data_IF_103425548725
#
_entry.id   IF_103425548725
#
_cell.length_a   1.000
_cell.length_b   1.000
_cell.length_c   1.000
_cell.angle_alpha   90.00
_cell.angle_beta   90.00
_cell.angle_gamma   90.00
#
_symmetry.space_group_name_H-M   'P 1'
#
loop_
_entity.id
_entity.type
_entity.pdbx_description
1 polymer ?
#
# COMPACT_ATOMS: atom_id res chain seq x y z
N UNK A 1 10.44 -7.53 11.97
CA UNK A 1 9.09 -6.98 11.71
C UNK A 1 8.63 -6.34 10.75
N UNK A 2 7.91 -6.36 9.71
CA UNK A 2 7.70 -5.55 8.80
C UNK A 2 6.52 -4.85 8.97
N UNK A 3 6.68 -3.92 7.89
CA UNK A 3 5.81 -2.42 7.83
C UNK A 3 4.68 -2.27 6.79
N UNK A 4 3.68 -1.94 6.57
CA UNK A 4 2.86 -1.43 5.52
C UNK A 4 3.35 -0.61 4.65
N UNK A 5 3.17 -0.17 3.15
CA UNK A 5 3.26 0.62 2.71
C UNK A 5 2.08 2.01 2.72
N UNK A 6 0.91 1.25 2.61
CA UNK A 6 -0.30 2.40 3.19
C UNK A 6 -0.23 2.81 4.53
N UNK A 7 -0.54 4.02 5.20
CA UNK A 7 -0.66 4.17 6.20
C UNK A 7 -1.42 5.85 6.26
N UNK A 8 -1.85 5.93 7.46
CA UNK A 8 -2.84 7.23 7.42
C UNK A 8 -2.23 8.20 8.99
N UNK A 9 -1.61 9.58 9.06
CA UNK A 9 -1.31 10.23 10.18
C UNK A 9 -2.28 11.19 10.46
N UNK A 10 -2.61 11.79 11.55
CA UNK A 10 -2.89 12.89 11.44
C UNK A 10 -3.17 13.31 12.79
N UNK A 11 -2.47 14.84 12.71
CA UNK A 11 -2.22 16.02 14.26
C UNK A 11 -3.27 16.85 14.06
N UNK A 12 -3.58 17.48 15.20
CA UNK A 12 -4.19 19.08 15.27
C UNK A 12 -3.94 19.84 16.34
N UNK A 13 -3.67 21.02 16.01
CA UNK A 13 -3.03 22.03 17.48
C UNK A 13 -4.11 23.28 17.05
N UNK A 14 -5.01 23.24 18.42
CA UNK A 14 -5.40 24.35 18.51
C UNK A 14 -4.82 25.52 18.88
N UNK A 15 -4.38 26.77 18.39
CA UNK A 15 -4.30 28.24 18.46
C UNK A 15 -5.36 29.11 18.87
N UNK A 16 -5.01 30.54 19.53
CA UNK A 16 -6.15 31.18 19.95
C UNK A 16 -6.57 31.54 18.99
N UNK A 17 -6.88 32.11 17.47
CA UNK A 17 -6.89 32.64 16.96
C UNK A 17 -6.93 31.69 15.51
N UNK A 18 -6.01 30.51 15.18
CA UNK A 18 -5.95 29.41 14.56
C UNK A 18 -6.11 28.06 14.87
N UNK A 19 -6.59 26.89 13.89
CA UNK A 19 -6.73 25.78 14.21
C UNK A 19 -6.06 25.33 12.97
N UNK A 20 -4.68 24.34 13.33
CA UNK A 20 -3.56 23.83 12.41
C UNK A 20 -4.01 22.69 12.40
N UNK A 21 -4.16 21.69 11.48
CA UNK A 21 -4.55 20.05 10.93
C UNK A 21 -3.61 19.49 9.96
N UNK A 22 -2.67 19.07 10.67
CA UNK A 22 -1.76 18.17 9.26
C UNK A 22 -2.31 16.45 9.01
N UNK A 23 -2.36 16.55 8.15
CA UNK A 23 -2.84 14.89 7.39
C UNK A 23 -1.64 14.39 6.71
N UNK A 24 -1.15 13.22 7.01
CA UNK A 24 -0.22 12.29 5.87
C UNK A 24 -1.19 11.10 5.40
N UNK A 25 -1.02 10.95 3.94
CA UNK A 25 -1.83 9.53 3.34
C UNK A 25 -0.89 8.89 2.97
N UNK A 26 -0.48 7.49 2.89
CA UNK A 26 0.42 6.90 1.84
C UNK A 26 -0.68 5.71 1.63
N UNK A 27 0.05 5.59 0.50
CA UNK A 27 -0.40 4.13 -0.98
C UNK A 27 0.60 4.09 -1.31
N UNK A 28 0.60 2.34 -1.33
CA UNK A 28 1.65 1.51 -2.36
C UNK A 28 2.28 2.27 -3.63
N UNK A 29 3.75 2.23 -3.76
CA UNK A 29 3.96 2.36 -5.10
C UNK A 29 5.03 2.09 -5.01
N UNK A 30 5.80 2.35 -6.42
CA UNK A 30 7.14 1.50 -7.02
C UNK A 30 8.52 2.27 -6.06
N UNK A 31 8.32 3.79 -5.70
CA UNK A 31 9.32 4.46 -5.31
C UNK A 31 8.19 5.74 -4.57
N UNK A 32 9.10 6.50 -3.78
CA UNK A 32 8.86 7.90 -2.93
C UNK A 32 7.87 8.99 -3.89
N UNK A 33 6.87 9.00 -4.10
CA UNK A 33 5.98 10.41 -4.59
C UNK A 33 5.31 10.89 -3.74
N UNK A 34 5.51 12.10 -3.86
CA UNK A 34 5.35 12.83 -2.11
C UNK A 34 4.49 14.42 -2.94
N UNK A 35 3.69 14.34 -3.07
CA UNK A 35 2.57 15.13 -3.06
C UNK A 35 2.36 16.41 -1.38
N UNK A 36 2.96 17.30 -1.88
CA UNK A 36 2.20 18.24 -0.60
C UNK A 36 1.14 19.70 -1.31
N UNK A 37 0.54 19.65 0.00
CA UNK A 37 -0.22 20.63 -0.34
C UNK A 37 -0.48 21.39 0.66
N UNK A 38 -0.39 22.60 1.10
CA UNK A 38 -0.01 23.89 1.80
C UNK A 38 -0.60 25.54 1.70
N UNK A 39 -0.98 26.24 2.51
CA UNK A 39 -0.83 27.63 2.63
C UNK A 39 0.28 28.21 1.80
N UNK A 40 0.17 29.30 0.69
CA UNK A 40 0.88 29.66 0.14
C UNK A 40 2.23 30.32 0.85
N UNK A 41 1.43 31.19 2.21
CA UNK A 41 2.67 31.62 3.01
C UNK A 41 3.52 30.77 3.63
N UNK A 42 3.94 29.13 3.73
CA UNK A 42 4.70 28.35 4.02
C UNK A 42 4.91 27.79 2.69
N UNK A 43 4.97 28.12 1.37
CA UNK A 43 5.82 27.93 0.02
C UNK A 43 7.31 27.32 0.36
N UNK A 44 7.82 28.84 1.31
CA UNK A 44 9.44 28.71 1.43
C UNK A 44 9.87 27.05 2.30
N UNK A 45 8.87 26.87 2.75
CA UNK A 45 9.28 25.54 3.70
C UNK A 45 9.17 24.19 3.39
N UNK A 46 8.20 24.43 1.95
CA UNK A 46 8.40 23.24 1.39
C UNK A 46 9.33 22.01 0.90
N UNK A 47 10.53 22.73 0.83
CA UNK A 47 11.48 21.99 0.51
C UNK A 47 12.04 20.85 1.50
N UNK A 48 12.05 22.07 2.97
CA UNK A 48 12.31 21.24 4.23
C UNK A 48 11.50 20.31 4.34
N UNK A 49 10.23 21.10 4.48
CA UNK A 49 9.62 19.77 4.80
C UNK A 49 9.26 18.58 3.62
N UNK A 50 9.52 18.44 2.45
CA UNK A 50 9.43 17.46 1.69
C UNK A 50 11.24 16.43 2.04
N UNK A 51 12.33 17.00 2.36
CA UNK A 51 13.49 16.58 2.93
C UNK A 51 12.99 15.28 4.23
N UNK A 52 12.39 16.16 4.67
CA UNK A 52 11.62 15.21 6.01
C UNK A 52 10.86 14.16 5.82
N UNK A 53 9.73 14.54 5.25
CA UNK A 53 8.82 13.23 4.25
C UNK A 53 9.75 11.77 4.25
N UNK A 54 10.82 12.61 3.14
CA UNK A 54 11.44 11.76 2.41
C UNK A 54 12.02 10.89 3.28
N UNK A 55 12.84 11.04 4.06
CA UNK A 55 14.23 10.89 5.41
C UNK A 55 13.33 9.98 6.03
N UNK A 56 11.62 10.20 6.45
CA UNK A 56 10.79 9.48 7.14
C UNK A 56 9.90 8.28 6.57
N UNK A 57 9.37 8.20 5.74
CA UNK A 57 8.56 7.53 4.61
C UNK A 57 9.20 6.48 3.45
N UNK A 58 10.46 6.91 3.19
CA UNK A 58 11.34 5.82 2.28
C UNK A 58 10.82 5.60 0.96
N UNK A 59 9.56 5.04 1.09
CA UNK A 59 8.58 4.79 -0.14
C UNK A 59 7.12 4.71 -0.45
N UNK A 60 6.11 4.93 -1.28
CA UNK A 60 4.63 4.98 -0.96
C UNK A 60 4.56 6.39 -2.29
N UNK A 61 3.21 6.21 -2.53
CA UNK A 61 2.88 7.68 -2.97
C UNK A 61 2.23 8.27 -1.46
N UNK A 62 2.47 9.45 -1.15
CA UNK A 62 2.48 10.08 -0.09
C UNK A 62 2.09 11.55 -0.62
N UNK A 63 0.63 11.90 0.11
CA UNK A 63 -0.25 13.29 0.21
C UNK A 63 -0.13 13.86 1.39
N UNK A 64 0.75 14.65 1.28
CA UNK A 64 0.81 15.89 2.49
C UNK A 64 0.10 16.96 2.55
N UNK A 65 -0.67 17.23 3.75
CA UNK A 65 -1.56 18.33 3.55
C UNK A 65 -1.74 19.01 4.87
N UNK A 66 -1.25 20.67 5.38
CA UNK A 66 -1.41 21.38 5.75
C UNK A 66 -2.45 22.25 5.57
N UNK A 67 -4.01 22.15 6.47
CA UNK A 67 -4.92 22.82 6.60
C UNK A 67 -4.37 24.03 8.00
N UNK A 68 -4.52 25.07 7.76
CA UNK A 68 -4.87 26.16 8.52
C UNK A 68 -6.89 27.19 8.74
N UNK A 69 -7.38 27.17 9.32
CA UNK A 69 -8.42 27.06 9.48
C UNK A 69 -8.03 28.58 11.12
N UNK A 70 -8.51 29.83 10.51
CA UNK A 70 -9.35 31.05 11.06
C UNK A 70 -9.70 30.58 12.24
N UNK A 71 -9.88 30.41 13.10
CA UNK A 71 -11.00 30.48 14.42
C UNK A 71 -11.62 31.75 15.40
N UNK A 72 -10.55 33.23 15.05
CA UNK A 72 -10.74 34.04 15.74
C UNK A 72 -11.36 34.80 15.10
N UNK A 73 -11.85 36.51 15.23
CA UNK A 73 -12.38 37.17 14.64
C UNK A 73 -11.56 38.41 13.73
N UNK A 74 -10.76 37.73 13.63
CA UNK A 74 -9.75 38.56 12.32
C UNK A 74 -10.73 37.77 11.24
N UNK A 75 -10.75 39.28 10.14
CA UNK A 75 -11.00 38.91 8.93
C UNK A 75 -9.63 38.24 7.91
N UNK A 76 -9.67 37.77 6.94
CA UNK A 76 -8.67 37.39 5.92
C UNK A 76 -8.26 38.24 4.74
N UNK A 77 -9.14 39.80 5.23
CA UNK A 77 -8.98 40.37 4.46
C UNK A 77 -8.76 41.77 5.12
N UNK A 78 -7.91 42.66 4.64
CA UNK A 78 -8.42 44.38 5.26
C UNK A 78 -8.53 45.24 4.24
N UNK A 79 -9.00 46.15 4.91
CA UNK A 79 -9.39 46.95 3.65
C UNK A 79 -8.37 48.16 2.74
N UNK A 80 -7.84 48.40 2.55
CA UNK A 80 -6.57 49.02 1.46
C UNK A 80 -7.04 50.47 1.63
N UNK A 81 -7.26 51.39 2.95
CA UNK A 81 -7.60 52.60 3.34
C UNK A 81 -6.92 53.26 1.94
N UNK A 82 -5.98 53.84 1.55
CA UNK A 82 -5.57 54.37 0.54
C UNK A 82 -6.07 54.12 -0.35
N UNK A 83 -5.89 53.35 -1.05
CA UNK A 83 -6.75 52.35 -2.29
C UNK A 83 -8.20 53.36 -2.33
N UNK A 84 -9.10 52.80 -1.35
CA UNK A 84 -10.53 52.76 -1.19
C UNK A 84 -10.43 55.23 -1.04
N UNK A 85 -9.89 55.40 -0.24
CA UNK A 85 -9.70 56.90 -0.35
C UNK A 85 -9.63 57.21 -2.09
N UNK A 86 -8.73 56.61 -2.47
CA UNK A 86 -8.18 57.31 -3.87
C UNK A 86 -9.69 56.91 -5.26
N UNK A 87 -10.11 55.50 -4.33
CA UNK A 87 -11.32 55.53 -5.46
C UNK A 87 -12.54 56.60 -5.16
N UNK A 88 -12.76 57.05 -3.79
CA UNK A 88 -13.78 57.83 -3.51
C UNK A 88 -14.01 59.48 -4.22
N UNK A 89 -12.43 59.92 -4.14
CA UNK A 89 -12.16 61.09 -4.38
C UNK A 89 -12.22 61.14 -6.09
N UNK A 90 -11.57 59.86 -6.84
CA UNK A 90 -12.01 60.19 -7.80
C UNK A 90 -13.49 60.63 -8.44
N UNK A 91 -14.15 59.66 -7.89
CA UNK A 91 -15.63 59.58 -7.85
C UNK A 91 -16.53 60.84 -7.19
N UNK A 92 -15.89 61.80 -6.64
CA UNK A 92 -15.53 62.83 -6.05
C UNK A 92 -15.63 64.07 -7.00
N UNK A 93 -15.12 63.77 -7.83
CA UNK A 93 -14.35 64.49 -8.91
C UNK A 93 -15.30 64.64 -10.19
N UNK A 94 -15.63 63.55 -10.30
CA UNK A 94 -17.06 63.16 -11.24
C UNK A 94 -18.15 63.49 -11.01
N UNK A 95 -18.67 63.24 -9.81
CA UNK A 95 -19.70 63.88 -8.86
C UNK A 95 -19.58 64.38 -7.72
N UNK A 96 -19.51 65.41 -7.34
CA UNK A 96 -19.28 66.22 -6.20
C UNK A 96 -20.05 65.86 -5.20
N UNK A 97 -21.05 66.21 -5.24
CA UNK A 97 -22.55 66.21 -4.31
C UNK A 97 -23.02 64.32 -4.33
N UNK A 98 -22.15 63.50 -4.64
CA UNK A 98 -22.54 62.16 -4.32
C UNK A 98 -22.59 61.76 -3.13
N UNK A 99 -23.47 60.99 -2.15
CA UNK A 99 -23.33 60.51 -1.00
C UNK A 99 -22.34 59.28 -0.74
N UNK A 100 -21.34 59.92 0.12
CA UNK A 100 -20.28 59.33 1.13
C UNK A 100 -20.36 57.97 0.95
N UNK A 101 -21.73 57.66 1.77
CA UNK A 101 -22.02 56.02 1.93
C UNK A 101 -22.08 55.10 0.84
N UNK A 102 -22.51 55.77 -0.12
CA UNK A 102 -22.73 54.75 -1.85
C UNK A 102 -21.40 55.04 -2.08
N UNK A 103 -20.70 56.01 -2.27
CA UNK A 103 -19.36 55.90 -2.95
C UNK A 103 -18.33 55.00 -1.81
N UNK A 104 -18.53 54.83 -0.97
CA UNK A 104 -17.78 53.96 0.22
C UNK A 104 -18.39 52.54 -0.42
N UNK A 105 -19.30 52.21 -0.51
CA UNK A 105 -20.12 50.84 -1.10
C UNK A 105 -19.15 50.45 -2.52
N UNK A 106 -19.46 51.59 -3.56
CA UNK A 106 -18.76 51.30 -4.89
C UNK A 106 -17.65 50.98 -4.72
N UNK A 107 -16.42 51.77 -3.68
CA UNK A 107 -14.82 51.83 -3.32
C UNK A 107 -14.23 50.71 -3.10
N UNK A 108 -15.20 49.68 -2.06
CA UNK A 108 -14.54 48.36 -1.42
C UNK A 108 -14.66 47.40 -2.22
N UNK A 109 -15.52 47.22 -3.25
CA UNK A 109 -15.86 46.44 -4.63
C UNK A 109 -14.78 46.90 -5.65
N UNK A 110 -13.80 47.93 -5.82
CA UNK A 110 -13.17 47.99 -6.92
C UNK A 110 -11.40 47.44 -6.70
N UNK A 111 -11.05 46.93 -7.50
CA UNK A 111 -9.89 46.08 -7.46
C UNK A 111 -8.72 46.85 -6.47
N UNK A 112 -8.13 45.84 -5.80
CA UNK A 112 -6.86 46.11 -4.30
C UNK A 112 -7.83 47.08 -3.36
N UNK A 113 -9.08 47.10 -3.59
CA UNK A 113 -9.76 47.77 -2.59
C UNK A 113 -9.53 47.35 -1.01
N UNK A 114 -9.27 45.48 -1.02
CA UNK A 114 -9.34 44.61 0.12
C UNK A 114 -8.03 44.44 -0.39
N UNK A 115 -7.15 43.88 0.68
CA UNK A 115 -5.65 43.80 0.62
C UNK A 115 -5.58 42.47 1.77
N UNK A 116 -5.17 41.31 1.09
CA UNK A 116 -4.83 40.51 1.85
C UNK A 116 -3.60 40.70 2.14
N UNK A 117 -2.94 41.09 3.69
CA UNK A 117 -1.49 40.89 3.97
C UNK A 117 -0.79 39.25 4.12
N UNK A 118 0.04 39.43 3.31
CA UNK A 118 0.95 38.22 3.16
C UNK A 118 1.61 38.20 4.82
N UNK A 119 0.93 37.92 5.43
CA UNK A 119 1.48 37.62 7.05
C UNK A 119 2.98 37.32 6.68
N UNK A 120 3.73 37.66 6.83
CA UNK A 120 5.09 37.30 6.82
C UNK A 120 5.33 36.22 8.02
N UNK A 121 6.33 35.12 7.88
CA UNK A 121 6.09 33.77 8.48
C UNK A 121 6.56 33.94 9.69
N UNK A 122 5.75 34.18 10.96
CA UNK A 122 6.02 34.00 12.25
C UNK A 122 6.83 32.41 12.50
N UNK A 123 8.73 32.82 13.01
CA UNK A 123 9.24 31.56 12.88
C UNK A 123 8.47 30.72 14.58
N UNK A 124 7.90 31.68 15.46
CA UNK A 124 7.20 30.46 16.06
C UNK A 124 6.10 30.07 15.92
N UNK A 125 5.19 30.38 15.04
CA UNK A 125 3.91 29.58 13.97
C UNK A 125 4.76 28.56 13.45
N UNK A 126 6.06 28.89 12.43
CA UNK A 126 6.28 27.47 11.90
C UNK A 126 6.95 26.76 12.77
N UNK A 127 7.51 26.91 14.24
CA UNK A 127 7.51 25.86 14.86
C UNK A 127 6.80 25.23 15.47
N UNK A 128 5.51 25.84 15.69
CA UNK A 128 4.27 25.25 15.99
C UNK A 128 3.70 24.23 15.08
N UNK A 129 3.89 24.30 13.56
CA UNK A 129 3.66 23.57 12.93
C UNK A 129 4.61 22.46 13.05
N UNK A 130 5.79 22.86 13.04
CA UNK A 130 6.59 21.59 12.57
C UNK A 130 6.79 20.71 14.04
N UNK A 131 5.41 20.95 15.04
CA UNK A 131 5.69 19.94 16.30
C UNK A 131 4.17 19.15 15.48
N UNK A 132 3.29 19.80 14.94
CA UNK A 132 1.62 18.89 14.41
C UNK A 132 2.91 17.99 13.47
N UNK A 133 3.71 18.66 12.84
CA UNK A 133 4.05 17.65 11.37
C UNK A 133 4.72 16.31 12.08
N UNK A 134 5.74 16.58 13.16
CA UNK A 134 6.49 15.61 13.79
C UNK A 134 5.48 14.44 14.42
N UNK A 135 4.31 15.20 15.14
CA UNK A 135 3.41 14.15 15.50
C UNK A 135 2.22 13.32 14.19
N UNK A 136 2.04 13.83 13.11
CA UNK A 136 1.52 13.16 12.11
C UNK A 136 2.38 12.35 11.60
N UNK A 137 3.68 12.49 11.76
CA UNK A 137 4.51 11.55 11.23
C UNK A 137 5.05 10.71 11.96
N UNK A 138 4.84 10.68 13.19
CA UNK A 138 5.07 9.69 14.24
C UNK A 138 3.78 8.86 14.28
N UNK A 139 2.05 9.54 13.69
CA UNK A 139 1.24 8.89 14.19
C UNK A 139 0.96 8.12 12.85
N UNK A 140 1.54 8.76 11.63
CA UNK A 140 1.75 7.41 10.19
C UNK A 140 2.82 6.69 10.48
N UNK A 141 3.72 6.10 11.25
CA UNK A 141 4.44 5.29 10.98
C UNK A 141 3.94 4.45 12.19
N UNK A 142 3.30 4.79 13.01
CA UNK A 142 2.91 4.12 14.32
C UNK A 142 1.97 2.85 13.56
N UNK A 143 1.10 3.42 12.62
CA UNK A 143 -0.01 2.92 11.82
C UNK A 143 0.70 1.93 10.95
N UNK A 144 1.63 2.82 10.02
CA UNK A 144 2.36 1.39 9.33
C UNK A 144 2.86 -0.13 10.31
N UNK A 145 3.16 0.47 11.12
CA UNK A 145 3.92 -0.51 12.12
C UNK A 145 2.82 -1.40 12.12
N UNK A 146 1.43 -0.77 12.88
CA UNK A 146 0.47 -1.52 13.48
C UNK A 146 -0.06 -2.57 12.55
N UNK A 147 -0.41 -2.30 10.68
CA UNK A 147 -0.43 -2.59 10.03
C UNK A 147 0.39 -3.68 9.20
N UNK A 148 1.40 -3.24 9.74
CA UNK A 148 2.53 -4.52 8.95
C UNK A 148 2.64 -6.00 10.41
N UNK A 149 1.93 -5.51 11.85
CA UNK A 149 1.54 -6.61 12.38
C UNK A 149 0.60 -7.86 11.83
N UNK A 150 -0.23 -7.22 11.18
CA UNK A 150 -1.78 -7.61 10.91
C UNK A 150 -1.00 -8.33 9.67
N UNK A 151 -0.62 -7.93 8.40
CA UNK A 151 -0.14 -8.57 7.60
C UNK A 151 0.90 -10.03 7.91
N UNK A 152 1.82 -9.29 9.17
CA UNK A 152 2.64 -10.93 9.41
C UNK A 152 1.63 -11.91 9.87
N UNK A 153 0.76 -11.41 10.62
CA UNK A 153 -0.05 -12.72 11.19
C UNK A 153 -1.04 -13.18 9.95
N UNK A 154 -1.40 -12.38 9.20
CA UNK A 154 -2.44 -12.64 8.01
C UNK A 154 -1.14 -13.73 6.80
N UNK A 155 -0.24 -13.70 7.03
CA UNK A 155 1.31 -14.07 6.01
C UNK A 155 0.48 -15.30 6.28
N UNK A 156 1.22 -15.54 8.05
CA UNK A 156 1.92 -16.61 8.79
C UNK A 156 0.68 -18.00 8.75
N UNK A 157 -1.23 -17.36 8.55
CA UNK A 157 -1.85 -17.95 8.76
C UNK A 157 -1.85 -18.86 7.15
N UNK A 158 -1.43 -17.68 6.34
CA UNK A 158 -1.53 -18.39 4.83
C UNK A 158 -0.99 -19.00 4.40
N UNK A 159 0.19 -19.26 4.93
CA UNK A 159 1.65 -19.87 4.65
C UNK A 159 1.37 -21.47 5.70
N UNK A 160 0.85 -21.43 6.81
CA UNK A 160 0.04 -22.66 7.39
C UNK A 160 -0.83 -23.25 6.89
N UNK A 161 -1.94 -22.80 6.33
CA UNK A 161 -3.00 -23.32 5.18
C UNK A 161 -2.39 -23.95 3.75
N UNK A 162 -0.84 -23.46 3.07
CA UNK A 162 -0.22 -23.84 2.06
C UNK A 162 -0.07 -25.47 2.33
N UNK A 163 1.08 -24.97 3.57
CA UNK A 163 1.68 -26.59 4.07
C UNK A 163 0.67 -27.61 4.68
N UNK A 164 -0.81 -27.37 5.16
CA UNK A 164 -1.18 -28.19 5.28
C UNK A 164 -2.04 -28.71 3.75
N UNK A 165 -2.25 -28.09 3.23
CA UNK A 165 -2.93 -28.28 1.77
C UNK A 165 -1.94 -29.76 1.45
N UNK A 166 -0.69 -29.47 1.19
CA UNK A 166 0.36 -29.60 0.37
C UNK A 166 0.68 -30.93 1.31
N UNK A 167 0.58 -30.99 2.51
CA UNK A 167 0.42 -32.45 3.06
C UNK A 167 -0.76 -33.48 2.78
N UNK A 168 -1.80 -32.45 2.81
CA UNK A 168 -3.39 -33.47 2.64
C UNK A 168 -3.01 -33.84 0.75
N UNK A 169 -2.16 -33.52 -0.06
CA UNK A 169 -1.91 -33.42 -1.39
C UNK A 169 -1.25 -34.71 -1.37
N UNK A 170 -0.11 -35.00 -0.48
CA UNK A 170 1.16 -36.14 -0.65
C UNK A 170 0.28 -36.98 -0.17
N UNK A 171 -0.91 -37.36 0.88
CA UNK A 171 -1.19 -38.30 1.61
C UNK A 171 -2.24 -39.36 0.35
N UNK A 172 -2.73 -38.12 -1.01
CA UNK A 172 -3.38 -39.31 -2.01
C UNK A 172 -1.83 -39.59 -3.16
N UNK A 173 -0.74 -39.56 -2.62
CA UNK A 173 0.15 -40.01 -3.92
C UNK A 173 0.23 -41.79 -3.71
N UNK A 174 -0.26 -42.57 -2.71
CA UNK A 174 -0.27 -43.91 -3.00
C UNK A 174 -1.73 -44.59 -3.57
N UNK A 175 -2.89 -43.80 -3.12
CA UNK A 175 -3.98 -44.11 -3.93
C UNK A 175 -3.79 -43.57 -5.08
N UNK A 176 -3.15 -42.82 -6.01
CA UNK A 176 -3.07 -42.63 -7.38
C UNK A 176 -2.44 -43.06 -7.81
N UNK A 177 -1.41 -43.95 -7.26
CA UNK A 177 -0.31 -44.36 -7.94
C UNK A 177 -0.93 -45.83 -8.07
N UNK A 178 -1.72 -46.35 -7.41
CA UNK A 178 -2.50 -47.45 -7.27
C UNK A 178 -3.63 -47.77 -8.62
N UNK A 179 -3.83 -46.33 -8.68
CA UNK A 179 -5.20 -45.49 -9.67
C UNK A 179 -4.72 -46.01 -11.01
N UNK A 180 -3.44 -45.45 -11.24
CA UNK A 180 -2.76 -45.77 -12.66
C UNK A 180 -2.41 -46.66 -13.03
N UNK A 181 -1.96 -47.97 -12.08
CA UNK A 181 -1.50 -49.48 -12.41
C UNK A 181 -2.93 -50.08 -13.06
N UNK A 182 -3.70 -49.72 -12.03
CA UNK A 182 -5.63 -50.42 -12.62
C UNK A 182 -5.71 -49.88 -13.82
N UNK A 183 -5.54 -48.45 -13.93
CA UNK A 183 -5.91 -48.33 -15.62
C UNK A 183 -4.92 -48.63 -16.23
N UNK A 184 -3.97 -48.93 -16.54
CA UNK A 184 -3.12 -49.68 -17.65
C UNK A 184 -2.60 -50.87 -17.57
N UNK A 185 -3.31 -51.73 -16.39
CA UNK A 185 -3.74 -52.82 -16.48
C UNK A 185 -5.38 -53.55 -17.27
N UNK A 186 -6.06 -52.70 -17.03
CA UNK A 186 -7.12 -52.70 -17.82
C UNK A 186 -7.41 -52.60 -18.64
N UNK A 187 -6.36 -51.25 -19.48
CA UNK A 187 -6.58 -50.87 -21.00
C UNK A 187 -5.58 -52.32 -21.96
N UNK A 188 -4.46 -52.55 -21.05
CA UNK A 188 -3.87 -54.19 -21.30
C UNK A 188 -4.77 -55.35 -22.16
N UNK A 189 -5.36 -55.64 -20.98
CA UNK A 189 -6.60 -56.62 -20.73
C UNK A 189 -7.87 -56.50 -21.76
N UNK A 190 -8.18 -55.01 -22.14
CA UNK A 190 -9.01 -54.67 -23.56
C UNK A 190 -8.38 -55.35 -24.93
N UNK A 191 -7.54 -54.64 -24.87
CA UNK A 191 -6.67 -55.24 -26.04
C UNK A 191 -6.28 -56.66 -26.54
N UNK A 192 -6.21 -57.50 -25.63
CA UNK A 192 -6.31 -59.06 -25.83
C UNK A 192 -5.17 -59.53 -26.16
N UNK A 193 -3.79 -58.97 -25.96
CA UNK A 193 -2.70 -59.21 -26.19
C UNK A 193 -1.64 -60.05 -25.28
N UNK A 194 -1.01 -60.99 -25.22
CA UNK A 194 0.05 -61.45 -24.41
C UNK A 194 1.05 -60.12 -23.62
N UNK A 195 0.75 -59.88 -22.92
CA UNK A 195 1.51 -58.49 -22.61
C UNK A 195 3.38 -59.04 -21.42
N UNK A 196 4.09 -58.84 -22.45
CA UNK A 196 4.95 -59.35 -21.95
C UNK A 196 5.61 -58.15 -20.05
N UNK A 197 5.00 -58.96 -19.34
CA UNK A 197 4.97 -58.26 -17.93
C UNK A 197 6.71 -57.67 -17.74
N UNK A 198 7.72 -57.42 -18.11
CA UNK A 198 9.02 -57.04 -18.08
C UNK A 198 8.90 -55.30 -18.67
N UNK A 199 8.09 -54.99 -19.81
CA UNK A 199 8.06 -53.89 -20.60
C UNK A 199 6.38 -53.13 -19.91
N UNK A 200 5.96 -54.16 -19.12
CA UNK A 200 4.70 -53.31 -18.08
C UNK A 200 5.60 -52.53 -17.63
N UNK A 201 6.20 -53.38 -16.67
CA UNK A 201 6.60 -52.65 -15.50
C UNK A 201 8.01 -51.63 -15.49
N UNK A 202 8.57 -51.77 -16.54
CA UNK A 202 9.73 -50.44 -17.50
C UNK A 202 8.59 -49.30 -17.34
N UNK A 203 7.52 -49.13 -18.21
CA UNK A 203 6.56 -48.52 -18.81
C UNK A 203 5.18 -47.83 -17.15
N UNK A 204 5.47 -48.56 -16.49
CA UNK A 204 4.82 -48.39 -15.24
C UNK A 204 6.22 -47.09 -14.18
N UNK A 205 7.10 -47.78 -14.14
CA UNK A 205 8.20 -46.71 -13.68
C UNK A 205 8.20 -45.33 -14.46
N UNK A 206 8.03 -45.83 -15.86
CA UNK A 206 8.38 -43.95 -16.75
C UNK A 206 7.04 -43.27 -16.20
N UNK A 207 5.76 -43.64 -16.00
CA UNK A 207 4.77 -42.99 -15.93
C UNK A 207 4.66 -42.49 -14.32
N UNK A 208 5.58 -43.31 -13.41
CA UNK A 208 5.31 -43.23 -12.07
C UNK A 208 6.84 -41.70 -11.50
N UNK A 209 7.86 -42.32 -12.26
CA UNK A 209 8.55 -41.20 -12.27
C UNK A 209 8.30 -39.49 -12.85
N UNK A 210 7.64 -39.56 -14.09
CA UNK A 210 7.06 -38.67 -14.66
C UNK A 210 5.53 -37.86 -13.92
N UNK A 211 5.08 -38.45 -12.96
CA UNK A 211 4.38 -37.77 -11.66
C UNK A 211 4.75 -38.08 -10.76
N UNK A 212 6.15 -37.99 -10.32
CA UNK A 212 6.57 -37.82 -9.27
C UNK A 212 6.23 -36.26 -8.44
N UNK A 213 5.87 -36.05 -7.48
CA UNK A 213 5.82 -34.68 -7.04
C UNK A 213 6.67 -34.57 -5.62
N UNK A 214 7.47 -35.60 -5.25
CA UNK A 214 8.14 -35.30 -4.21
C UNK A 214 9.53 -34.74 -4.18
N UNK A 215 10.05 -33.37 -5.40
CA UNK A 215 11.04 -32.41 -5.38
C UNK A 215 10.12 -31.13 -5.03
N UNK A 216 8.91 -31.44 -6.15
CA UNK A 216 8.03 -30.12 -5.91
C UNK A 216 7.48 -29.86 -4.60
N UNK A 217 7.42 -30.66 -3.63
CA UNK A 217 7.08 -30.76 -2.47
C UNK A 217 8.37 -30.36 -1.77
N UNK A 218 9.41 -31.02 -1.80
CA UNK A 218 10.61 -30.86 -0.85
C UNK A 218 10.68 -29.01 -1.02
N UNK A 219 11.08 -28.54 -2.30
CA UNK A 219 11.24 -27.39 -3.12
C UNK A 219 10.25 -26.31 -2.28
N UNK A 220 8.78 -26.64 -2.88
CA UNK A 220 7.74 -25.97 -2.09
C UNK A 220 7.84 -26.02 -0.49
N UNK A 221 8.34 -26.33 0.66
CA UNK A 221 8.72 -26.68 1.71
C UNK A 221 9.39 -25.88 1.91
N UNK A 222 10.81 -25.47 1.13
CA UNK A 222 12.02 -24.81 1.46
C UNK A 222 11.12 -23.73 1.52
N UNK A 223 10.29 -23.37 0.68
CA UNK A 223 10.17 -21.67 0.12
C UNK A 223 9.57 -21.48 1.21
N UNK A 224 8.46 -22.02 1.17
CA UNK A 224 7.31 -21.46 2.72
C UNK A 224 8.25 -21.20 3.96
N UNK A 225 9.44 -22.26 4.24
CA UNK A 225 10.03 -21.85 5.16
C UNK A 225 10.89 -20.93 4.91
N UNK A 226 11.52 -20.37 3.86
CA UNK A 226 12.46 -18.89 3.44
C UNK A 226 11.19 -17.90 3.51
N UNK A 227 9.97 -17.70 3.03
CA UNK A 227 9.45 -17.18 3.42
C UNK A 227 8.73 -16.73 4.89
N UNK A 228 8.51 -17.69 6.08
CA UNK A 228 9.08 -17.17 7.28
C UNK A 228 9.99 -16.21 7.73
N UNK A 229 11.29 -17.05 7.19
CA UNK A 229 12.18 -16.43 7.99
C UNK A 229 12.50 -15.01 7.58
N UNK A 230 12.42 -14.86 5.66
CA UNK A 230 12.67 -13.50 5.52
C UNK A 230 11.17 -12.62 6.23
N UNK A 231 10.30 -13.07 6.43
CA UNK A 231 8.76 -12.25 6.87
C UNK A 231 9.64 -11.45 8.65
N UNK A 232 10.48 -12.63 9.31
CA UNK A 232 11.31 -12.44 10.61
C UNK A 232 12.23 -11.21 10.92
N UNK A 233 12.61 -11.31 9.50
CA UNK A 233 13.55 -10.06 9.74
C UNK A 233 13.70 -8.69 9.51
N UNK A 234 14.63 -7.98 9.83
CA UNK A 234 14.99 -6.31 10.29
C UNK A 234 14.67 -6.05 8.96
N UNK A 235 15.47 -6.14 7.78
CA UNK A 235 15.14 -5.31 6.73
C UNK A 235 13.92 -5.33 5.76
N UNK A 236 13.54 -4.18 5.31
CA UNK A 236 12.32 -4.06 4.38
C UNK A 236 12.73 -5.11 3.18
N UNK A 237 11.31 -6.00 3.05
CA UNK A 237 11.99 -7.38 2.37
C UNK A 237 10.63 -7.41 1.57
N UNK A 238 9.85 -6.70 1.15
CA UNK A 238 8.27 -6.76 0.29
C UNK A 238 8.91 -7.33 -1.23
N UNK A 239 10.08 -6.74 -1.76
CA UNK A 239 10.64 -7.04 -2.99
C UNK A 239 11.03 -8.74 -3.12
N UNK A 240 11.67 -9.33 -1.67
CA UNK A 240 11.96 -10.61 -1.70
C UNK A 240 10.99 -11.72 -1.92
N UNK A 241 10.22 -11.36 -0.40
CA UNK A 241 8.87 -11.84 -0.57
C UNK A 241 8.26 -12.39 -1.42
N UNK A 242 8.16 -11.01 -2.15
CA UNK A 242 7.43 -10.66 -4.08
C UNK A 242 8.25 -12.13 -4.63
N UNK A 243 9.56 -12.12 -4.91
CA UNK A 243 10.32 -13.43 -5.14
C UNK A 243 9.78 -14.68 -4.96
N UNK A 244 9.89 -14.80 -3.48
CA UNK A 244 9.80 -16.75 -2.76
C UNK A 244 8.75 -16.78 -3.64
N UNK A 245 7.26 -15.90 -3.49
CA UNK A 245 5.77 -16.36 -4.02
C UNK A 245 5.89 -16.34 -5.17
N UNK A 246 6.79 -16.08 -6.26
CA UNK A 246 6.60 -16.72 -6.84
C UNK A 246 7.31 -17.96 -7.46
N UNK A 247 8.38 -18.62 -6.90
CA UNK A 247 9.03 -19.44 -6.93
C UNK A 247 7.88 -20.34 -6.29
N UNK A 248 7.16 -20.13 -4.77
CA UNK A 248 6.21 -21.01 -4.98
C UNK A 248 5.08 -21.42 -5.61
N UNK A 249 5.19 -20.28 -6.39
CA UNK A 249 3.94 -20.70 -7.40
C UNK A 249 4.39 -21.94 -8.77
N UNK A 250 5.42 -21.24 -9.15
CA UNK A 250 5.71 -22.06 -9.83
C UNK A 250 6.01 -23.98 -9.74
N UNK A 251 6.31 -24.00 -8.37
CA UNK A 251 6.21 -25.56 -7.38
C UNK A 251 4.70 -26.02 -7.47
N UNK A 252 3.88 -24.79 -7.12
CA UNK A 252 2.64 -25.54 -6.66
C UNK A 252 1.41 -25.70 -8.62
N UNK A 253 2.12 -24.93 -9.24
CA UNK A 253 2.10 -25.39 -10.57
C UNK A 253 2.49 -26.51 -11.12
N UNK A 254 3.63 -26.85 -10.94
CA UNK A 254 4.17 -28.18 -11.26
C UNK A 254 3.74 -29.27 -10.78
N UNK A 255 3.36 -29.07 -9.74
CA UNK A 255 2.24 -30.19 -8.54
C UNK A 255 1.27 -30.28 -9.33
N UNK A 256 0.83 -29.31 -9.94
CA UNK A 256 -0.76 -29.61 -10.22
C UNK A 256 -0.73 -30.39 -11.68
N UNK A 257 0.45 -29.77 -12.65
CA UNK A 257 0.45 -30.63 -14.08
C UNK A 257 0.76 -32.29 -13.65
N UNK A 258 1.26 -32.33 -12.91
CA UNK A 258 1.76 -33.84 -12.45
C UNK A 258 0.59 -34.52 -11.78
N UNK A 259 -0.21 -33.91 -11.26
CA UNK A 259 -1.30 -34.64 -10.12
C UNK A 259 -1.90 -34.88 -11.04
N UNK A 260 -2.18 -36.13 -11.24
CA UNK A 260 -3.08 -36.94 -12.24
C UNK A 260 -4.42 -37.40 -11.54
N UNK A 261 -4.98 -36.71 -10.10
CA UNK A 261 -5.58 -37.05 -9.66
C UNK A 261 -6.94 -35.95 -9.57
N UNK A 262 -8.64 -35.93 -8.64
CA UNK A 262 -9.13 -34.64 -8.77
C UNK A 262 -9.11 -34.14 -7.43
N UNK A 263 -8.92 -35.39 -6.51
CA UNK A 263 -8.90 -34.44 -5.04
C UNK A 263 -7.71 -33.93 -4.81
N UNK A 264 -6.60 -34.15 -5.22
CA UNK A 264 -5.08 -33.74 -5.10
C UNK A 264 -5.18 -32.17 -6.29
N UNK A 265 -6.00 -32.27 -7.60
CA UNK A 265 -6.30 -31.27 -8.47
C UNK A 265 -7.39 -29.91 -7.36
N UNK A 266 -8.28 -30.55 -6.82
CA UNK A 266 -8.56 -29.31 -5.76
C UNK A 266 -7.95 -28.70 -4.81
N UNK A 267 -6.99 -29.73 -3.98
CA UNK A 267 -6.46 -29.06 -2.82
C UNK A 267 -5.41 -28.24 -3.50
N UNK A 268 -4.62 -28.49 -4.39
CA UNK A 268 -3.98 -27.55 -5.59
C UNK A 268 -4.67 -26.44 -6.11
N UNK A 269 -5.56 -26.44 -6.52
CA UNK A 269 -6.55 -24.76 -6.37
C UNK A 269 -6.66 -24.47 -5.07
N UNK A 270 -6.35 -24.75 -3.99
CA UNK A 270 -7.04 -24.03 -3.42
C UNK A 270 -5.69 -23.54 -2.47
N UNK A 271 -4.52 -24.41 -2.58
CA UNK A 271 -2.88 -23.86 -2.37
C UNK A 271 -2.39 -22.20 -3.83
N UNK A 272 -3.27 -23.06 -4.53
CA UNK A 272 -3.05 -21.79 -5.88
C UNK A 272 -4.07 -20.01 -5.04
N UNK A 273 -4.80 -20.72 -4.46
CA UNK A 273 -6.16 -19.43 -4.03
C UNK A 273 -5.01 -18.92 -2.82
N UNK A 274 -4.54 -19.29 -1.65
CA UNK A 274 -4.06 -19.00 -0.84
C UNK A 274 -3.07 -17.96 -0.93
N UNK A 275 -1.95 -18.85 -2.32
CA UNK A 275 -0.69 -18.39 -2.18
C UNK A 275 -1.20 -16.67 -3.18
N UNK A 276 -2.13 -16.61 -4.08
CA UNK A 276 -2.61 -15.84 -4.39
C UNK A 276 -2.79 -14.11 -3.56
N UNK A 277 -3.71 -14.80 -2.59
CA UNK A 277 -4.09 -13.69 -1.07
C UNK A 277 -2.58 -13.30 -1.04
N UNK A 278 -1.78 -14.17 -0.78
CA UNK A 278 -0.47 -13.78 0.18
C UNK A 278 0.32 -12.30 -1.11
N UNK A 279 0.19 -12.71 -2.42
CA UNK A 279 0.93 -12.30 -3.59
C UNK A 279 0.26 -10.56 -3.48
N UNK A 280 -0.94 -10.50 -3.37
CA UNK A 280 -1.76 -9.09 -3.36
C UNK A 280 -1.38 -8.24 -2.64
N UNK A 281 -0.97 -9.20 -0.96
CA UNK A 281 -0.83 -8.56 0.36
C UNK A 281 0.40 -8.26 0.62
N UNK A 282 1.71 -8.60 -0.47
CA UNK A 282 2.77 -8.75 -0.11
C UNK A 282 3.63 -7.55 -0.83
N UNK A 283 2.59 -7.06 -1.83
CA UNK A 283 2.88 -5.42 -2.54
C UNK A 283 2.73 -4.29 -1.76
N UNK A 284 1.90 -4.80 -0.43
CA UNK A 284 2.10 -3.40 0.48
C UNK A 284 3.08 -3.96 1.75
N UNK A 285 3.63 -4.19 1.19
CA UNK A 285 5.06 -4.52 2.36
C UNK A 285 6.12 -3.78 1.79
N UNK A 286 6.79 -2.86 2.97
CA UNK A 286 7.66 -2.57 2.69
C UNK A 286 9.23 -2.91 2.40
#
# INVERSE_FOLDING_TARGET
MIQSMTGFGKATLQLPTKKITVEIKSLNSKGLDLNTRMPSVFREMELGLRNQLSQKLERGKVDFSLYVEVTGEETSSKINVPIVKGYINQMKAVIPNADETELMKMAVRMPDALKTERDEIDENEWKQIQTVIDEALQNIVQFRIDEGVSLEKEFLHRIANIMTLMNNAVAYDAERVETVKMRLRTALDELKENVDENRFEQELIFYLEKYDITEEKVRLENHLNYFIETLAGTEANGRKLGFITQEMGREINTMGSKSNHSEMQKLVVMMKDELEKIKEQVLNVL
#
